data_IF_046276245858
#
_entry.id   IF_046276245858
#
_cell.length_a   1.000
_cell.length_b   1.000
_cell.length_c   1.000
_cell.angle_alpha   90.00
_cell.angle_beta   90.00
_cell.angle_gamma   90.00
#
_symmetry.space_group_name_H-M   'P 1'
#
loop_
_entity.id
_entity.type
_entity.pdbx_description
1 polymer ?
#
# COMPACT_ATOMS: atom_id res chain seq x y z
N UNK A 1 6.20 5.34 -2.47
CA UNK A 1 5.64 4.76 -1.53
C UNK A 1 4.76 5.21 -0.11
N UNK A 2 5.23 5.87 0.02
CA UNK A 2 4.74 6.67 1.10
C UNK A 2 3.34 7.77 1.37
N UNK A 3 3.27 8.24 0.02
CA UNK A 3 2.05 8.77 -0.54
C UNK A 3 1.09 7.63 -0.26
N UNK A 4 1.42 6.59 -1.35
CA UNK A 4 0.06 5.38 -2.02
C UNK A 4 -0.24 5.06 -0.35
N UNK A 5 0.75 4.20 0.42
CA UNK A 5 0.54 3.74 1.89
C UNK A 5 -0.88 5.05 2.88
N UNK A 6 -0.91 6.46 2.09
CA UNK A 6 -1.43 7.21 2.80
C UNK A 6 -2.83 7.29 2.17
N UNK A 7 -2.83 7.18 0.66
CA UNK A 7 -3.79 7.15 -0.24
C UNK A 7 -4.73 5.68 -0.42
N UNK A 8 -4.25 4.79 -0.41
CA UNK A 8 -4.78 3.68 -0.22
C UNK A 8 -4.69 2.91 1.33
N UNK A 9 -4.87 3.89 2.40
CA UNK A 9 -4.99 3.53 3.92
C UNK A 9 -4.28 2.14 4.39
N UNK A 10 -3.12 1.45 3.45
CA UNK A 10 -2.16 0.44 3.70
C UNK A 10 -1.54 0.59 5.41
N UNK A 11 -1.96 -0.48 6.14
CA UNK A 11 -1.81 -0.43 7.10
C UNK A 11 -1.56 -2.17 7.64
N UNK A 12 -0.47 -1.86 9.03
CA UNK A 12 0.29 -3.60 9.22
C UNK A 12 1.45 -3.40 9.19
N UNK A 13 2.03 -4.48 8.68
CA UNK A 13 3.21 -5.02 8.73
C UNK A 13 3.12 -4.90 6.83
N UNK A 14 4.27 -4.18 6.14
CA UNK A 14 4.61 -3.72 4.98
C UNK A 14 6.32 -4.44 4.97
N UNK A 15 6.71 -5.30 3.94
CA UNK A 15 7.78 -4.79 3.15
C UNK A 15 7.88 -4.72 2.06
N UNK A 16 8.70 -3.58 1.99
CA UNK A 16 9.19 -3.09 0.39
C UNK A 16 10.53 -3.72 0.72
N UNK A 17 11.27 -4.03 -0.60
CA UNK A 17 12.23 -5.00 -1.21
C UNK A 17 12.54 -3.29 -2.28
N UNK A 18 13.79 -3.06 -1.95
CA UNK A 18 14.34 -2.37 -2.58
C UNK A 18 15.39 -2.84 -3.71
N UNK A 19 15.65 -1.75 -4.51
CA UNK A 19 17.10 -2.89 -5.31
C UNK A 19 18.40 -2.87 -4.39
N UNK A 20 18.72 -3.76 -4.75
CA UNK A 20 20.14 -4.15 -4.42
C UNK A 20 21.32 -3.05 -3.98
N UNK A 21 21.76 -2.44 -2.98
CA UNK A 21 23.02 -1.25 -3.19
C UNK A 21 24.07 -1.81 -2.44
N UNK A 22 25.19 -1.26 -2.92
CA UNK A 22 26.94 -2.19 -2.58
C UNK A 22 27.00 -1.39 -1.66
N UNK A 23 26.86 0.03 -1.50
CA UNK A 23 27.44 1.42 -0.87
C UNK A 23 26.31 1.48 0.19
N UNK A 24 26.63 1.62 2.10
CA UNK A 24 25.65 1.54 3.00
C UNK A 24 25.30 3.21 2.83
N UNK A 25 26.11 3.96 2.48
CA UNK A 25 25.67 5.48 2.51
C UNK A 25 24.67 5.52 0.78
N UNK A 26 24.48 4.67 0.40
CA UNK A 26 23.04 4.66 -0.80
C UNK A 26 21.99 3.70 0.44
N UNK A 27 22.07 2.83 1.43
CA UNK A 27 20.98 2.22 1.93
C UNK A 27 20.46 3.57 2.64
N UNK A 28 21.32 3.96 3.34
CA UNK A 28 20.89 5.59 4.52
C UNK A 28 20.07 6.19 4.12
N UNK A 29 20.44 7.16 2.71
CA UNK A 29 19.72 7.85 1.75
C UNK A 29 18.59 7.27 1.57
N UNK A 30 18.64 6.23 1.30
CA UNK A 30 16.86 5.44 1.28
C UNK A 30 15.88 5.39 2.43
N UNK A 31 16.64 4.95 3.21
CA UNK A 31 15.65 5.22 4.66
C UNK A 31 15.34 6.74 4.92
N UNK A 32 16.37 7.85 4.85
CA UNK A 32 16.25 9.15 5.42
C UNK A 32 14.93 9.57 4.33
N UNK A 33 15.08 9.38 2.86
CA UNK A 33 14.08 10.00 2.28
C UNK A 33 12.87 9.23 2.76
N UNK A 34 12.76 7.79 2.73
CA UNK A 34 11.38 7.23 3.18
C UNK A 34 10.79 8.01 4.33
N UNK A 35 11.74 8.25 5.41
CA UNK A 35 11.22 8.71 6.76
C UNK A 35 10.69 10.14 6.70
N UNK A 36 11.33 11.20 5.74
CA UNK A 36 10.89 12.10 5.16
C UNK A 36 9.94 12.30 4.43
N UNK A 37 9.80 11.32 3.61
CA UNK A 37 8.37 11.36 2.86
C UNK A 37 7.04 10.38 3.86
N UNK A 38 7.33 10.41 4.39
CA UNK A 38 5.91 9.70 5.86
C UNK A 38 5.74 10.74 7.02
N UNK A 39 7.05 12.09 6.82
CA UNK A 39 6.23 12.86 7.86
C UNK A 39 4.99 13.74 7.68
N UNK A 40 4.15 13.57 6.40
CA UNK A 40 2.58 13.80 6.26
C UNK A 40 1.85 12.96 6.74
N UNK A 41 2.37 11.47 6.97
CA UNK A 41 1.05 10.65 7.64
C UNK A 41 0.92 11.40 8.95
N UNK A 42 -0.55 10.94 8.96
CA UNK A 42 -1.70 10.94 10.58
C UNK A 42 -1.31 9.81 11.29
N UNK A 43 -1.23 8.70 10.69
CA UNK A 43 -1.38 7.42 11.15
C UNK A 43 0.57 7.13 11.90
N UNK A 44 0.43 6.60 13.04
CA UNK A 44 2.11 5.96 13.56
C UNK A 44 2.60 5.29 12.62
N UNK A 45 3.71 5.15 12.15
CA UNK A 45 4.58 4.27 11.59
C UNK A 45 6.01 4.35 11.82
N UNK A 46 6.33 3.12 12.22
CA UNK A 46 7.70 3.17 12.04
C UNK A 46 9.02 2.33 11.22
N UNK A 47 9.90 2.68 10.81
CA UNK A 47 10.94 1.54 9.49
C UNK A 47 11.95 1.24 9.87
N UNK A 48 12.36 0.11 9.92
CA UNK A 48 13.53 -0.86 10.24
C UNK A 48 14.62 0.11 9.08
N UNK A 49 15.81 -0.15 9.50
CA UNK A 49 17.21 -0.02 8.49
C UNK A 49 16.96 -1.20 7.41
N UNK A 50 17.44 -1.05 5.90
CA UNK A 50 17.54 -1.79 5.03
C UNK A 50 18.37 -3.30 5.26
N UNK A 51 17.79 -4.50 5.10
CA UNK A 51 18.50 -5.60 5.79
C UNK A 51 19.42 -5.31 4.90
N UNK A 52 20.04 -7.07 5.26
CA UNK A 52 21.36 -7.40 4.29
C UNK A 52 20.73 -8.09 2.69
N UNK A 53 18.97 -8.28 2.62
CA UNK A 53 18.29 -9.06 1.35
C UNK A 53 17.92 -7.69 0.79
N UNK A 54 17.86 -6.60 0.80
CA UNK A 54 17.81 -5.02 0.40
C UNK A 54 16.12 -4.73 0.82
N UNK A 55 15.79 -5.55 2.07
CA UNK A 55 14.24 -5.11 2.61
C UNK A 55 13.86 -4.20 3.69
N UNK A 56 13.10 -3.25 3.42
CA UNK A 56 12.67 -2.89 4.73
C UNK A 56 11.49 -3.13 5.28
N UNK A 57 11.25 -2.76 6.40
CA UNK A 57 9.72 -3.80 7.14
C UNK A 57 9.45 -2.09 7.70
N UNK A 58 7.88 -2.06 7.34
CA UNK A 58 7.29 -0.84 7.80
C UNK A 58 6.61 -1.28 8.43
N UNK A 59 5.75 -0.87 9.93
CA UNK A 59 4.85 -0.73 10.78
C UNK A 59 3.79 0.37 10.53
N UNK A 60 2.90 0.23 10.23
CA UNK A 60 1.85 1.46 10.07
C UNK A 60 0.49 0.97 10.94
N UNK A 61 0.26 1.83 12.01
CA UNK A 61 -1.19 1.80 12.84
C UNK A 61 -2.03 1.29 11.84
N UNK A 62 -2.85 0.19 11.52
CA UNK A 62 -4.15 0.30 11.06
C UNK A 62 -5.32 1.21 11.84
N UNK A 63 -5.83 2.24 11.01
CA UNK A 63 -7.01 3.03 11.89
C UNK A 63 -8.60 2.69 11.15
N UNK A 64 -8.36 2.55 9.64
CA UNK A 64 -9.63 2.11 9.15
C UNK A 64 -9.46 0.84 8.39
N UNK A 65 -10.19 -0.03 6.83
CA UNK A 65 -10.43 -0.81 6.15
C UNK A 65 -9.17 -0.22 5.19
N UNK A 66 -8.25 -1.19 4.43
CA UNK A 66 -7.82 -0.10 3.03
C UNK A 66 -8.86 -0.48 2.22
N UNK A 67 -8.41 0.79 1.00
CA UNK A 67 -8.85 1.00 -0.27
C UNK A 67 -9.27 -0.86 -0.75
N UNK A 68 -8.33 -1.51 -0.79
CA UNK A 68 -8.59 -2.44 -1.45
C UNK A 68 -9.94 -3.93 -0.66
N UNK A 69 -10.18 -3.42 0.54
CA UNK A 69 -10.56 -4.40 1.39
C UNK A 69 -12.48 -3.92 1.55
N UNK A 70 -11.93 -2.28 0.95
CA UNK A 70 -13.66 -1.54 0.68
C UNK A 70 -14.11 -1.63 -0.85
N UNK A 71 -13.42 -1.92 -1.33
CA UNK A 71 -13.55 -2.10 -3.25
C UNK A 71 -13.52 -3.52 -3.86
N UNK A 72 -13.39 -4.60 -2.86
CA UNK A 72 -12.94 -6.16 -3.20
C UNK A 72 -13.43 -7.04 -2.34
N UNK A 73 -13.80 -7.79 -2.93
CA UNK A 73 -14.28 -9.16 -1.92
C UNK A 73 -13.14 -10.23 -2.11
N UNK A 74 -13.28 -10.58 -1.41
CA UNK A 74 -12.97 -12.29 -1.78
C UNK A 74 -13.03 -13.39 -2.80
N UNK A 75 -12.15 -13.20 -3.87
CA UNK A 75 -12.47 -14.53 -4.55
C UNK A 75 -13.08 -16.05 -4.60
N UNK A 76 -14.11 -16.23 -5.24
CA UNK A 76 -15.00 -17.38 -5.11
C UNK A 76 -14.59 -18.37 -5.64
N UNK A 77 -13.75 -18.14 -6.87
CA UNK A 77 -13.45 -19.38 -7.60
C UNK A 77 -11.80 -19.51 -7.52
N UNK A 78 -11.11 -19.42 -6.45
CA UNK A 78 -9.85 -19.56 -5.63
C UNK A 78 -9.24 -19.53 -4.81
N UNK A 79 -10.68 -19.83 -4.00
CA UNK A 79 -10.63 -19.90 -2.21
C UNK A 79 -10.49 -19.17 -1.52
N UNK A 80 -10.27 -17.95 -1.97
CA UNK A 80 -10.34 -16.60 -1.63
C UNK A 80 -8.72 -16.10 -1.42
N UNK A 81 -8.13 -16.81 -2.55
CA UNK A 81 -6.17 -16.49 -2.47
C UNK A 81 -6.35 -15.07 -2.98
N UNK A 82 -7.01 -14.87 -3.67
CA UNK A 82 -6.88 -13.68 -4.86
C UNK A 82 -8.64 -12.89 -4.23
N UNK A 83 -8.27 -11.56 -4.88
CA UNK A 83 -9.93 -10.74 -4.55
C UNK A 83 -10.40 -9.89 -6.08
N UNK A 84 -11.68 -10.17 -6.07
CA UNK A 84 -12.22 -9.34 -6.87
C UNK A 84 -12.63 -8.24 -6.46
N UNK A 85 -13.29 -7.69 -7.94
CA UNK A 85 -13.45 -6.13 -7.54
C UNK A 85 -15.10 -6.44 -7.14
N UNK A 86 -15.81 -5.61 -6.09
CA UNK A 86 -16.97 -6.05 -5.27
C UNK A 86 -18.21 -5.61 -6.57
N UNK A 87 -19.04 -6.47 -6.35
CA UNK A 87 -20.50 -5.86 -7.64
C UNK A 87 -20.97 -4.71 -7.24
N UNK A 88 -21.03 -4.04 -6.04
CA UNK A 88 -21.65 -2.91 -5.93
C UNK A 88 -20.34 -1.55 -6.55
N UNK A 89 -19.14 -2.13 -7.17
CA UNK A 89 -18.18 -1.12 -7.12
C UNK A 89 -18.41 -1.61 -8.91
N UNK A 90 -18.24 -2.44 -9.32
CA UNK A 90 -18.61 -3.06 -10.85
C UNK A 90 -19.58 -2.20 -11.11
N UNK A 91 -20.90 -1.83 -10.49
CA UNK A 91 -22.50 -1.69 -10.60
C UNK A 91 -22.14 0.18 -10.76
N UNK A 92 -21.27 0.77 -9.75
CA UNK A 92 -20.80 2.12 -9.49
C UNK A 92 -20.26 2.84 -11.00
N UNK A 93 -19.44 2.02 -10.80
CA UNK A 93 -18.13 1.79 -12.51
C UNK A 93 -19.43 2.07 -13.79
N UNK A 94 -19.95 1.19 -13.83
CA UNK A 94 -21.10 1.23 -15.11
C UNK A 94 -22.05 2.23 -15.32
N UNK A 95 -22.45 2.49 -14.36
CA UNK A 95 -23.54 3.78 -13.93
C UNK A 95 -22.97 4.98 -14.36
N UNK A 96 -21.57 5.51 -13.65
CA UNK A 96 -20.55 6.25 -14.04
C UNK A 96 -19.99 6.69 -15.33
N UNK A 97 -20.14 4.82 -16.26
CA UNK A 97 -19.52 5.21 -17.53
C UNK A 97 -20.72 5.51 -18.52
N UNK A 98 -21.82 4.94 -18.28
CA UNK A 98 -23.04 5.51 -19.03
C UNK A 98 -23.66 7.15 -18.99
N UNK A 99 -23.55 7.51 -17.76
CA UNK A 99 -23.66 9.16 -17.65
C UNK A 99 -22.80 9.45 -18.15
N UNK A 100 -21.42 9.30 -18.92
CA UNK A 100 -20.69 10.17 -19.39
C UNK A 100 -20.81 10.06 -20.59
N UNK A 101 -21.52 9.08 -21.23
CA UNK A 101 -21.83 8.81 -22.63
C UNK A 101 -23.28 9.74 -23.17
N UNK A 102 -24.00 9.71 -22.15
CA UNK A 102 -24.76 10.96 -21.98
C UNK A 102 -24.71 12.00 -21.41
#
# INVERSE_FOLDING_TARGET
IARELRLRDIGGIIVVDFIDMKDEKHKRMVYEEIKKSAQRDRSPITFSELSELGLMEIARKRVRPSLTAMFSEPCSCCDANGRVEALNTTFLKIERAIRRFL
#
